data_IF_177591283958
#
_entry.id   IF_177591283958
#
_cell.length_a   1.000
_cell.length_b   1.000
_cell.length_c   1.000
_cell.angle_alpha   90.00
_cell.angle_beta   90.00
_cell.angle_gamma   90.00
#
_symmetry.space_group_name_H-M   'P 1'
#
loop_
_entity.id
_entity.type
_entity.pdbx_description
1 polymer ?
#
# COMPACT_ATOMS: atom_id res chain seq x y z
N UNK A 1 30.62 0.20 -6.93
CA UNK A 1 32.64 -0.04 -6.64
C UNK A 1 32.74 1.17 -6.82
N UNK A 2 34.07 1.30 -5.66
CA UNK A 2 34.93 2.38 -5.61
C UNK A 2 36.57 2.03 -6.22
N UNK A 3 36.70 2.55 -6.78
CA UNK A 3 37.99 2.60 -7.41
C UNK A 3 39.44 3.86 -6.43
N UNK A 4 40.49 3.02 -6.35
CA UNK A 4 41.55 3.87 -5.54
C UNK A 4 43.11 4.03 -6.01
N UNK A 5 44.27 4.93 -6.33
CA UNK A 5 45.11 5.06 -5.94
C UNK A 5 46.07 4.93 -4.91
N UNK A 6 46.36 4.30 -4.15
CA UNK A 6 47.07 4.07 -3.16
C UNK A 6 48.02 4.65 -3.23
N UNK A 7 49.02 3.94 -4.25
CA UNK A 7 50.29 4.68 -4.23
C UNK A 7 50.26 5.86 -4.70
N UNK A 8 49.79 6.28 -5.46
CA UNK A 8 49.64 8.18 -6.43
C UNK A 8 50.31 7.94 -7.64
N UNK A 9 50.49 7.15 -8.01
CA UNK A 9 50.97 7.07 -9.03
C UNK A 9 49.74 7.39 -10.69
N UNK A 10 48.42 8.18 -9.69
CA UNK A 10 47.75 8.76 -11.00
C UNK A 10 47.35 7.88 -11.70
N UNK A 11 47.02 6.11 -11.37
CA UNK A 11 45.83 5.59 -12.36
C UNK A 11 45.46 4.74 -10.73
N UNK A 12 44.51 4.04 -10.95
CA UNK A 12 43.30 3.16 -10.09
C UNK A 12 44.38 1.45 -9.88
N UNK A 13 44.66 1.51 -9.02
CA UNK A 13 45.47 0.11 -8.70
C UNK A 13 44.89 -0.06 -7.53
N UNK A 14 43.78 -0.11 -6.88
CA UNK A 14 42.95 -0.98 -6.10
C UNK A 14 41.36 -0.68 -6.31
N UNK A 15 40.91 -1.77 -5.58
CA UNK A 15 39.02 -1.62 -6.24
C UNK A 15 38.52 -2.03 -4.72
N UNK A 16 37.32 -1.36 -4.36
CA UNK A 16 36.36 -2.21 -3.11
C UNK A 16 35.14 -2.21 -3.64
N UNK A 17 34.64 -2.60 -2.84
CA UNK A 17 33.21 -2.61 -3.11
C UNK A 17 32.51 -1.57 -1.96
N UNK A 18 31.58 -0.94 -2.16
CA UNK A 18 31.30 0.19 -1.13
C UNK A 18 29.70 -0.54 -0.39
N UNK A 19 29.54 -0.87 0.41
CA UNK A 19 28.88 -1.22 1.73
C UNK A 19 27.50 -0.95 2.30
N UNK A 20 28.01 0.66 2.24
CA UNK A 20 27.00 1.66 3.29
C UNK A 20 27.83 3.19 2.82
N UNK A 21 26.72 4.06 2.97
CA UNK A 21 27.32 5.63 2.93
C UNK A 21 26.36 6.23 4.17
N UNK A 22 27.27 6.83 4.75
CA UNK A 22 26.52 7.33 5.99
C UNK A 22 26.83 8.94 6.41
N UNK A 23 26.18 9.78 6.02
CA UNK A 23 26.88 11.33 5.72
C UNK A 23 27.83 11.21 4.87
N UNK A 24 28.88 11.69 4.72
CA UNK A 24 30.02 12.37 4.13
C UNK A 24 30.70 10.44 3.92
N UNK A 25 30.50 9.78 4.81
CA UNK A 25 31.23 8.55 5.10
C UNK A 25 31.09 7.38 3.92
N UNK A 26 31.83 6.83 2.96
CA UNK A 26 31.47 5.58 2.60
C UNK A 26 32.23 4.23 3.97
N UNK A 27 31.22 3.09 3.68
CA UNK A 27 31.91 2.34 4.04
C UNK A 27 32.30 1.32 3.15
N UNK A 28 33.66 1.05 2.64
CA UNK A 28 33.67 0.07 1.98
C UNK A 28 34.22 -1.61 2.31
N UNK A 29 33.92 -2.98 1.50
CA UNK A 29 34.74 -3.98 1.80
C UNK A 29 35.57 -4.42 0.54
N UNK A 30 36.77 -4.57 1.11
CA UNK A 30 37.94 -4.63 0.72
C UNK A 30 39.02 -5.61 0.85
N UNK A 31 39.45 -6.49 -0.46
CA UNK A 31 40.73 -7.52 -0.46
C UNK A 31 41.97 -7.06 -0.09
N UNK A 32 42.65 -8.05 0.24
CA UNK A 32 43.97 -7.37 0.66
C UNK A 32 44.37 -6.69 1.86
N UNK A 33 43.35 -6.35 2.83
CA UNK A 33 43.75 -5.40 3.69
C UNK A 33 44.65 -6.03 4.73
N UNK A 34 45.94 -6.15 4.43
CA UNK A 34 46.64 -7.07 5.59
C UNK A 34 46.37 -8.23 5.18
N UNK A 35 46.21 -8.95 4.30
CA UNK A 35 46.25 -10.41 3.58
C UNK A 35 44.74 -10.87 4.41
N UNK A 36 43.67 -9.95 4.33
CA UNK A 36 42.57 -10.37 4.79
C UNK A 36 41.46 -9.23 3.94
N UNK A 37 39.93 -9.76 4.21
CA UNK A 37 39.35 -8.98 4.06
C UNK A 37 38.72 -8.21 4.94
N UNK A 38 38.81 -6.57 4.89
CA UNK A 38 37.85 -5.58 5.74
C UNK A 38 37.38 -4.74 5.68
N UNK A 39 36.71 -4.08 6.51
CA UNK A 39 35.98 -2.92 6.34
C UNK A 39 36.86 -1.80 6.37
N UNK A 40 36.57 -0.78 5.51
CA UNK A 40 37.09 0.31 6.16
C UNK A 40 36.36 1.62 5.40
N UNK A 41 36.57 2.91 5.72
CA UNK A 41 35.62 3.85 6.54
C UNK A 41 36.90 5.06 5.80
N UNK A 42 35.96 5.78 4.53
CA UNK A 42 36.67 7.10 4.04
C UNK A 42 35.58 7.97 3.72
N UNK A 43 36.15 9.59 3.83
CA UNK A 43 35.52 10.46 3.12
C UNK A 43 34.92 10.09 1.79
N UNK A 44 34.04 10.57 1.30
CA UNK A 44 33.55 10.11 0.13
C UNK A 44 34.09 10.88 -1.05
N UNK A 45 35.08 12.07 -0.89
CA UNK A 45 35.53 12.61 -1.98
C UNK A 45 37.57 12.64 -1.12
N UNK A 46 37.55 11.69 -0.89
CA UNK A 46 39.44 10.82 0.08
C UNK A 46 39.63 11.33 -1.53
N UNK A 47 40.93 11.55 -1.52
CA UNK A 47 41.87 11.99 -2.36
C UNK A 47 42.73 10.85 -3.25
N UNK A 48 42.62 10.14 -2.61
CA UNK A 48 42.96 8.64 -3.05
C UNK A 48 41.74 7.73 -3.90
N UNK A 49 40.56 8.22 -4.04
CA UNK A 49 39.49 7.70 -5.06
C UNK A 49 39.31 8.40 -6.05
N UNK A 50 39.44 7.73 -7.04
CA UNK A 50 39.84 8.08 -8.58
C UNK A 50 38.44 7.98 -9.09
N UNK A 51 37.08 7.19 -8.63
CA UNK A 51 35.90 7.24 -9.25
C UNK A 51 34.76 6.13 -8.49
N UNK A 52 33.98 6.23 -8.72
CA UNK A 52 32.98 4.84 -8.50
C UNK A 52 32.35 4.34 -9.52
N UNK A 53 31.99 3.11 -9.78
CA UNK A 53 31.70 2.32 -10.61
C UNK A 53 30.34 2.03 -10.21
N UNK A 54 29.25 2.31 -11.16
CA UNK A 54 27.88 1.50 -10.44
C UNK A 54 27.46 0.48 -11.59
N UNK A 55 27.18 -0.90 -11.37
CA UNK A 55 26.81 -1.64 -12.27
C UNK A 55 25.77 -1.60 -12.48
N UNK A 56 25.57 -1.91 -13.63
CA UNK A 56 23.71 -1.69 -13.90
C UNK A 56 23.31 -3.40 -13.20
N UNK A 57 22.85 -3.25 -11.78
CA UNK A 57 22.11 -3.98 -11.32
C UNK A 57 20.84 -3.83 -11.91
N UNK A 58 20.21 -5.33 -12.31
CA UNK A 58 19.18 -5.15 -12.53
C UNK A 58 17.66 -4.50 -11.85
N UNK A 59 16.59 -4.15 -12.55
CA UNK A 59 15.18 -3.03 -11.68
C UNK A 59 15.61 -3.33 -10.44
N UNK A 60 16.18 -2.83 -9.34
CA UNK A 60 15.98 -3.14 -7.88
C UNK A 60 14.65 -2.81 -7.77
N UNK A 61 13.91 -3.85 -7.53
CA UNK A 61 12.84 -4.05 -6.66
C UNK A 61 12.49 -2.93 -5.63
N UNK A 62 11.25 -1.76 -6.07
CA UNK A 62 11.52 -0.52 -5.16
C UNK A 62 11.24 -1.57 -3.54
N UNK A 63 11.73 -1.16 -2.29
CA UNK A 63 11.56 -1.94 -1.54
C UNK A 63 9.69 -1.89 -1.43
N UNK A 64 9.02 -2.87 -1.11
CA UNK A 64 7.86 -2.84 -0.39
C UNK A 64 7.87 -2.30 0.73
N UNK A 65 7.38 -1.08 1.07
CA UNK A 65 7.85 -0.55 2.43
C UNK A 65 6.78 -0.94 3.40
N UNK A 66 5.90 -1.78 2.69
CA UNK A 66 4.89 -2.42 3.35
C UNK A 66 4.56 -3.73 3.30
N UNK A 67 4.03 -4.31 4.54
CA UNK A 67 3.42 -5.97 4.65
C UNK A 67 2.27 -5.92 4.22
N UNK A 68 2.08 -7.14 3.72
CA UNK A 68 0.59 -7.86 3.32
C UNK A 68 -0.28 -7.43 4.41
N UNK A 69 -0.03 -7.49 6.05
CA UNK A 69 -0.57 -7.23 6.87
C UNK A 69 -1.03 -5.90 7.34
N UNK A 70 -0.08 -4.62 6.69
CA UNK A 70 -0.44 -3.44 6.82
C UNK A 70 -0.90 -2.92 5.78
N UNK A 71 -1.02 -3.65 4.76
CA UNK A 71 -1.97 -3.16 3.31
C UNK A 71 -3.18 -3.85 3.59
N UNK A 72 -3.52 -4.64 4.37
CA UNK A 72 -4.94 -5.52 4.51
C UNK A 72 -5.48 -4.40 5.75
N UNK A 73 -4.92 -4.04 6.78
CA UNK A 73 -5.36 -3.34 7.80
C UNK A 73 -6.03 -1.64 7.01
N UNK A 74 -4.45 -1.38 5.76
CA UNK A 74 -5.14 0.05 5.47
C UNK A 74 -6.43 -0.46 4.43
N UNK A 75 -6.66 -1.42 3.57
CA UNK A 75 -7.69 -1.64 3.05
C UNK A 75 -8.96 -1.22 3.81
N UNK A 76 -9.04 -2.32 4.91
CA UNK A 76 -10.14 -1.60 6.07
C UNK A 76 -10.15 -0.46 6.51
N UNK A 77 -9.26 0.03 6.77
CA UNK A 77 -9.57 1.61 7.24
C UNK A 77 -9.38 2.81 6.34
N UNK A 78 -9.85 2.24 4.70
CA UNK A 78 -10.66 2.41 3.24
C UNK A 78 -9.36 3.48 2.83
N UNK A 79 -7.73 3.53 2.81
CA UNK A 79 -6.86 4.22 2.34
C UNK A 79 -6.65 3.44 0.96
N UNK A 80 -7.19 2.72 0.32
CA UNK A 80 -7.28 2.30 -0.97
C UNK A 80 -8.27 2.04 -1.69
N UNK A 81 -9.00 2.58 -1.73
CA UNK A 81 -10.70 2.81 -2.02
C UNK A 81 -11.35 1.63 -2.19
N UNK A 82 -12.41 1.34 -2.78
CA UNK A 82 -13.48 -0.13 -3.02
C UNK A 82 -13.34 -0.74 -4.35
N UNK A 83 -13.48 -1.84 -4.49
CA UNK A 83 -14.35 -2.56 -5.62
C UNK A 83 -12.85 -2.93 -6.87
N UNK A 84 -13.33 -2.05 -7.70
CA UNK A 84 -12.01 -2.37 -8.87
C UNK A 84 -11.16 -1.06 -8.66
N UNK A 85 -11.33 0.23 -8.07
CA UNK A 85 -10.38 0.95 -7.86
C UNK A 85 -9.52 0.60 -6.66
N UNK A 86 -9.45 0.26 -6.08
CA UNK A 86 -8.42 -0.70 -4.82
C UNK A 86 -8.06 -1.42 -5.80
N UNK A 87 -8.49 -2.45 -6.61
CA UNK A 87 -7.37 -3.14 -7.27
C UNK A 87 -6.82 -2.35 -8.01
N UNK A 88 -6.72 -1.54 -8.58
CA UNK A 88 -5.88 -0.72 -9.44
C UNK A 88 -4.86 -0.20 -8.76
N UNK A 89 -5.12 0.41 -7.26
CA UNK A 89 -4.30 1.55 -7.01
C UNK A 89 -3.18 0.16 -5.95
N UNK A 90 -3.77 -0.59 -5.64
CA UNK A 90 -2.71 -1.69 -5.39
C UNK A 90 -1.54 -1.75 -6.12
N UNK A 91 -2.47 -2.70 -7.30
CA UNK A 91 -1.40 -2.77 -8.51
C UNK A 91 -0.80 -1.49 -9.22
N UNK A 92 -1.07 -0.90 -9.42
CA UNK A 92 -0.62 0.64 -9.55
C UNK A 92 1.15 0.59 -8.53
N UNK A 93 0.65 0.57 -7.40
CA UNK A 93 1.66 0.29 -6.54
C UNK A 93 2.71 -0.57 -6.19
N UNK A 94 2.71 -1.85 -7.15
CA UNK A 94 3.64 -2.58 -7.52
C UNK A 94 2.98 -4.06 -6.12
N UNK A 95 1.61 -4.06 -5.50
CA UNK A 95 1.27 -4.66 -4.55
C UNK A 95 0.36 -5.78 -5.32
N UNK A 96 0.39 -7.11 -4.56
CA UNK A 96 0.18 -8.72 -5.03
C UNK A 96 -1.64 -8.50 -4.72
N UNK A 97 -2.50 -7.78 -5.52
CA UNK A 97 -3.74 -7.54 -5.23
C UNK A 97 -4.34 -9.11 -4.12
N UNK A 98 -4.23 -10.19 -4.72
CA UNK A 98 -4.87 -11.73 -4.17
C UNK A 98 -4.04 -12.05 -2.84
N UNK A 99 -2.69 -11.64 -2.38
CA UNK A 99 -2.27 -11.81 -1.43
C UNK A 99 -2.88 -10.92 -0.18
N UNK A 100 -2.85 -9.83 -0.60
CA UNK A 100 -3.27 -8.62 -0.06
C UNK A 100 -5.35 -8.79 0.52
N UNK A 101 -5.93 -9.28 -0.59
CA UNK A 101 -7.33 -9.72 -0.63
C UNK A 101 -7.55 -10.39 0.96
N UNK A 102 -6.58 -11.91 0.03
CA UNK A 102 -7.05 -12.77 1.27
C UNK A 102 -6.42 -12.59 2.63
N UNK A 103 -5.60 -11.76 2.95
CA UNK A 103 -5.60 -11.14 3.91
C UNK A 103 -6.62 -10.92 4.74
N UNK A 104 -6.90 -9.61 4.02
CA UNK A 104 -8.73 -8.62 4.46
C UNK A 104 -8.98 -9.81 4.89
N UNK A 105 -9.67 -10.66 3.81
CA UNK A 105 -10.88 -11.77 4.37
C UNK A 105 -10.23 -12.58 5.54
N UNK A 106 -9.51 -12.84 5.79
CA UNK A 106 -8.77 -13.59 7.27
C UNK A 106 -8.87 -12.36 8.34
N UNK A 107 -8.74 -11.21 8.40
CA UNK A 107 -8.78 -9.82 9.14
C UNK A 107 -10.42 -9.65 9.81
N UNK A 108 -11.30 -10.25 8.85
CA UNK A 108 -12.55 -9.91 9.02
C UNK A 108 -13.61 -11.23 9.38
N UNK A 109 -12.89 -12.52 8.83
CA UNK A 109 -13.52 -13.69 9.76
C UNK A 109 -12.65 -13.97 11.51
N UNK A 110 -11.63 -12.80 11.68
CA UNK A 110 -10.83 -12.84 12.72
C UNK A 110 -11.69 -11.88 13.68
N UNK A 111 -11.93 -10.56 13.41
CA UNK A 111 -13.39 -9.85 13.67
C UNK A 111 -14.37 -10.45 13.81
N UNK A 112 -14.96 -10.93 13.13
CA UNK A 112 -16.21 -11.35 13.09
C UNK A 112 -16.78 -12.34 14.46
N UNK A 113 -15.23 -13.23 14.54
CA UNK A 113 -15.52 -14.33 15.75
C UNK A 113 -15.69 -13.63 17.01
N UNK A 114 -14.65 -12.47 16.87
CA UNK A 114 -15.08 -11.87 18.53
C UNK A 114 -16.78 -11.15 18.50
N UNK A 115 -17.68 -11.15 17.75
CA UNK A 115 -19.15 -10.43 17.65
C UNK A 115 -19.38 -8.92 17.98
N UNK A 116 -18.62 -8.52 17.29
CA UNK A 116 -18.55 -7.43 17.34
C UNK A 116 -19.39 -6.51 15.47
N UNK A 117 -20.48 -7.08 15.30
CA UNK A 117 -21.05 -6.29 14.80
C UNK A 117 -21.99 -5.33 14.86
N UNK A 118 -21.46 -4.55 13.70
CA UNK A 118 -22.37 -3.26 13.87
C UNK A 118 -23.86 -3.44 13.69
N UNK A 119 -24.64 -2.55 14.37
CA UNK A 119 -26.09 -2.65 14.28
C UNK A 119 -26.77 -2.33 12.95
N UNK A 120 -27.82 -3.28 12.11
CA UNK A 120 -27.85 -2.77 10.90
C UNK A 120 -28.87 -1.44 11.02
N UNK A 121 -28.86 -0.58 9.75
CA UNK A 121 -29.66 0.84 9.71
C UNK A 121 -31.27 0.06 9.47
N UNK A 122 -32.44 0.83 9.97
CA UNK A 122 -33.83 0.64 10.30
C UNK A 122 -34.00 1.18 8.61
N UNK A 123 -35.26 -0.02 8.32
CA UNK A 123 -35.87 0.29 7.07
C UNK A 123 -36.73 1.48 7.46
N UNK A 124 -37.01 2.68 6.82
CA UNK A 124 -37.35 4.10 6.38
C UNK A 124 -36.64 5.20 6.95
N UNK A 125 -35.37 4.65 7.64
CA UNK A 125 -34.09 5.24 8.05
C UNK A 125 -33.75 6.05 6.81
N UNK A 126 -32.78 7.20 7.28
CA UNK A 126 -32.42 8.08 6.07
C UNK A 126 -30.25 7.71 6.36
N UNK A 127 -29.75 7.35 4.97
CA UNK A 127 -28.71 7.41 5.11
C UNK A 127 -27.55 8.54 4.21
N UNK A 128 -26.29 8.99 4.62
CA UNK A 128 -26.06 9.44 4.12
C UNK A 128 -25.16 9.03 3.05
N UNK A 129 -24.98 8.97 1.55
CA UNK A 129 -23.87 8.38 1.21
C UNK A 129 -22.92 8.93 0.93
N UNK A 130 -21.79 8.33 1.40
CA UNK A 130 -20.37 8.63 1.63
C UNK A 130 -19.80 9.53 0.21
N UNK A 131 -18.87 10.51 0.47
CA UNK A 131 -17.95 11.16 -0.69
C UNK A 131 -17.14 10.02 -1.32
N UNK A 132 -16.65 9.48 -0.48
CA UNK A 132 -15.79 7.95 -1.39
C UNK A 132 -16.32 7.12 -2.03
N UNK A 133 -17.73 6.70 -1.58
CA UNK A 133 -18.59 5.80 -2.44
C UNK A 133 -18.45 5.72 -3.81
N UNK A 134 -17.63 5.15 -4.34
CA UNK A 134 -17.65 4.76 -5.92
C UNK A 134 -18.80 3.90 -6.90
N UNK A 135 -18.78 3.05 -6.22
CA UNK A 135 -19.84 1.66 -6.80
C UNK A 135 -20.73 1.74 -5.90
N UNK A 136 -21.88 1.29 -6.37
CA UNK A 136 -22.88 0.54 -5.91
C UNK A 136 -22.54 -0.93 -5.99
N UNK A 137 -23.52 -1.98 -4.45
CA UNK A 137 -23.24 -3.82 -4.50
C UNK A 137 -22.96 -4.12 -6.00
N UNK A 138 -23.66 -3.85 -6.77
CA UNK A 138 -24.25 -4.48 -8.07
C UNK A 138 -23.02 -4.26 -9.16
N UNK A 139 -21.74 -3.32 -8.75
CA UNK A 139 -20.84 -2.63 -9.44
C UNK A 139 -21.42 -1.38 -10.60
N UNK A 140 -22.19 -1.16 -10.39
CA UNK A 140 -22.35 -0.20 -11.46
C UNK A 140 -21.59 1.59 -10.90
N UNK A 141 -21.20 2.32 -11.58
CA UNK A 141 -20.53 3.38 -10.55
C UNK A 141 -22.06 4.57 -9.76
N UNK A 142 -21.39 4.69 -8.50
CA UNK A 142 -22.36 6.14 -7.83
C UNK A 142 -22.51 7.07 -8.80
N UNK A 143 -23.36 7.85 -8.94
CA UNK A 143 -23.54 8.96 -9.80
C UNK A 143 -23.12 10.29 -8.53
N UNK A 144 -22.37 11.32 -9.42
CA UNK A 144 -21.77 12.12 -8.33
C UNK A 144 -22.73 13.12 -7.46
N UNK A 145 -23.77 13.48 -8.22
CA UNK A 145 -25.24 14.11 -7.09
C UNK A 145 -26.03 13.17 -6.14
N UNK A 146 -25.47 12.10 -6.31
CA UNK A 146 -25.74 10.98 -4.99
C UNK A 146 -24.67 10.93 -3.96
N UNK A 147 -23.58 11.61 -4.13
CA UNK A 147 -22.53 11.37 -3.64
C UNK A 147 -22.83 12.54 -1.97
N UNK A 148 -22.67 12.53 -1.13
CA UNK A 148 -22.37 13.44 0.10
C UNK A 148 -24.19 13.78 0.42
N UNK A 149 -25.03 13.13 0.00
CA UNK A 149 -26.70 13.06 -0.19
C UNK A 149 -27.30 12.10 0.63
N UNK A 150 -28.39 12.30 1.18
CA UNK A 150 -29.13 11.83 2.31
C UNK A 150 -30.33 10.98 1.59
N UNK A 151 -30.36 9.32 1.57
CA UNK A 151 -31.52 8.60 0.88
C UNK A 151 -32.19 7.82 2.01
N UNK A 152 -33.29 7.68 1.64
CA UNK A 152 -34.64 6.45 2.50
C UNK A 152 -33.70 4.89 2.27
N UNK A 153 -33.63 4.57 3.22
CA UNK A 153 -33.20 3.03 3.00
C UNK A 153 -34.91 2.59 2.90
N UNK A 154 -35.23 1.73 1.66
CA UNK A 154 -36.24 0.95 1.38
C UNK A 154 -36.06 -0.61 1.86
N UNK A 155 -34.89 -1.05 1.67
CA UNK A 155 -35.21 -2.40 2.23
C UNK A 155 -33.42 -2.57 2.84
N UNK A 156 -33.23 -3.61 3.58
CA UNK A 156 -32.05 -3.96 3.79
C UNK A 156 -31.49 -5.44 3.66
N UNK A 157 -30.24 -5.85 3.74
CA UNK A 157 -30.06 -7.78 3.15
C UNK A 157 -28.68 -7.38 4.13
N UNK A 158 -28.55 -8.81 4.76
CA UNK A 158 -27.26 -9.02 5.31
C UNK A 158 -26.21 -9.67 3.98
N UNK A 159 -25.23 -9.52 4.44
CA UNK A 159 -24.31 -9.90 3.39
C UNK A 159 -22.91 -10.72 3.58
N UNK A 160 -22.66 -11.73 3.08
CA UNK A 160 -20.77 -11.90 3.59
C UNK A 160 -20.36 -11.57 2.45
N UNK A 161 -19.55 -9.90 2.77
CA UNK A 161 -18.88 -9.40 2.10
C UNK A 161 -17.20 -8.86 3.21
N UNK A 162 -16.55 -8.89 2.81
CA UNK A 162 -15.23 -8.38 3.37
C UNK A 162 -14.77 -7.13 4.22
N UNK A 163 -15.84 -6.34 3.72
CA UNK A 163 -15.68 -5.04 4.53
C UNK A 163 -16.99 -4.65 5.10
N UNK A 164 -18.36 -5.39 4.85
CA UNK A 164 -19.96 -4.97 4.84
C UNK A 164 -20.59 -6.24 5.46
N UNK A 165 -21.08 -6.14 6.58
CA UNK A 165 -22.05 -7.00 7.03
C UNK A 165 -23.33 -6.51 6.35
N UNK A 166 -23.87 -5.67 5.36
CA UNK A 166 -24.93 -5.22 5.50
C UNK A 166 -25.23 -4.79 4.10
N UNK A 167 -26.31 -4.43 2.87
CA UNK A 167 -26.28 -3.30 2.14
C UNK A 167 -27.72 -3.01 2.63
N UNK A 168 -27.75 -1.53 2.05
CA UNK A 168 -28.92 -1.02 1.34
C UNK A 168 -29.51 -0.40 0.42
N UNK A 169 -31.00 -0.55 0.03
CA UNK A 169 -31.43 -0.28 -1.39
C UNK A 169 -32.00 1.44 -0.96
N UNK A 170 -31.16 1.97 -1.56
CA UNK A 170 -31.27 3.26 -1.32
C UNK A 170 -32.76 3.91 -2.31
N UNK A 171 -33.21 5.18 -1.53
CA UNK A 171 -34.40 5.68 -2.74
C UNK A 171 -34.40 7.07 -2.76
N UNK A 172 -34.60 7.56 -3.83
CA UNK A 172 -35.11 9.33 -4.20
C UNK A 172 -36.40 9.55 -4.46
N UNK A 173 -37.18 9.57 -3.42
CA UNK A 173 -38.54 10.09 -3.58
C UNK A 173 -39.27 8.96 -3.38
N UNK A 174 -38.76 7.82 -3.00
CA UNK A 174 -39.90 6.31 -3.29
C UNK A 174 -39.39 5.49 -4.67
N UNK A 175 -38.47 6.02 -5.16
CA UNK A 175 -37.60 5.46 -6.67
C UNK A 175 -36.28 4.95 -6.12
N UNK A 176 -36.13 3.39 -6.27
CA UNK A 176 -35.00 2.66 -5.96
C UNK A 176 -33.66 3.12 -6.82
N UNK A 177 -32.70 3.64 -6.14
CA UNK A 177 -31.22 4.15 -7.21
C UNK A 177 -30.62 3.07 -7.00
N UNK A 178 -30.41 2.03 -5.82
CA UNK A 178 -28.92 1.80 -6.06
C UNK A 178 -28.87 0.48 -4.39
N UNK A 179 -28.05 -0.57 -4.16
CA UNK A 179 -28.03 -0.92 -3.15
C UNK A 179 -26.22 -0.22 -2.90
N UNK A 180 -26.55 0.18 -1.46
CA UNK A 180 -25.19 0.53 -0.71
C UNK A 180 -24.62 -0.29 -0.20
N UNK A 181 -23.32 -0.31 -0.05
CA UNK A 181 -22.60 -1.61 1.34
C UNK A 181 -22.63 -0.24 2.23
N UNK A 182 -23.08 -1.02 3.37
CA UNK A 182 -22.68 0.01 4.63
C UNK A 182 -21.11 0.63 4.87
N UNK A 183 -20.79 0.04 4.21
CA UNK A 183 -19.01 0.61 4.82
C UNK A 183 -18.74 1.74 3.53
N UNK A 184 -20.38 2.52 2.72
CA UNK A 184 -20.08 3.65 1.87
C UNK A 184 -21.22 4.05 2.35
N UNK A 185 -21.80 4.04 4.02
CA UNK A 185 -22.93 4.72 4.58
C UNK A 185 -21.86 5.81 5.33
N UNK A 186 -21.97 7.14 5.07
CA UNK A 186 -21.44 8.48 5.80
C UNK A 186 -21.79 8.69 6.71
N UNK A 187 -21.01 9.79 7.74
CA UNK A 187 -22.16 9.98 8.73
C UNK A 187 -23.01 11.11 8.97
#
# INVERSE_FOLDING_TARGET
MVCFDWDGGGFADHIGFVEAVTGSTITTIEGNASRRVARNRFAWNDWRIKGYARPKYGSQARRRDKTVDQLAREVLDRKWGNGADRVRRLVAAGYDYQLVQERVNRLVIERDKDGARADPVAVGASVRVADWATHWQTGQRIADWVKGKVFTVMERKEIDHPQSDWVYLLSNRGIAIGWLLSQDVGE
#
